data_IF_779450578739
#
_entry.id   IF_779450578739
#
_cell.length_a   1.000
_cell.length_b   1.000
_cell.length_c   1.000
_cell.angle_alpha   90.00
_cell.angle_beta   90.00
_cell.angle_gamma   90.00
#
_symmetry.space_group_name_H-M   'P 1'
#
loop_
_entity.id
_entity.type
_entity.pdbx_description
1 polymer ?
#
# COMPACT_ATOMS: atom_id res chain seq x y z
N UNK A 1 16.77 8.07 6.42
CA UNK A 1 17.58 7.93 7.29
C UNK A 1 17.30 6.71 8.19
N UNK A 2 16.28 6.26 8.46
CA UNK A 2 17.00 4.86 9.36
C UNK A 2 16.54 3.63 9.05
N UNK A 3 16.56 3.43 7.91
CA UNK A 3 16.19 2.23 6.68
C UNK A 3 17.26 1.37 6.07
N UNK A 4 17.91 2.32 5.53
CA UNK A 4 19.46 2.42 4.83
C UNK A 4 20.78 1.94 5.51
N UNK A 5 20.81 2.58 6.88
CA UNK A 5 22.24 2.33 7.48
C UNK A 5 22.86 1.50 8.13
N UNK A 6 22.04 0.62 9.20
CA UNK A 6 22.50 -0.47 9.66
C UNK A 6 22.47 -2.05 8.60
N UNK A 7 21.43 -2.01 7.75
CA UNK A 7 21.16 -3.65 6.85
C UNK A 7 21.46 -4.97 8.09
N UNK A 8 20.87 -4.60 9.54
CA UNK A 8 21.30 -5.92 10.24
C UNK A 8 19.13 -5.74 10.59
N UNK A 9 18.75 -7.16 10.27
CA UNK A 9 17.25 -7.60 10.58
C UNK A 9 16.89 -7.34 11.45
N UNK A 10 17.71 -7.62 12.48
CA UNK A 10 17.58 -8.11 13.93
C UNK A 10 17.92 -6.50 15.10
N UNK A 11 17.72 -5.39 14.64
CA UNK A 11 17.24 -4.43 15.02
C UNK A 11 15.87 -4.32 15.55
N UNK A 12 15.84 -3.71 16.64
CA UNK A 12 14.26 -3.55 17.21
C UNK A 12 13.63 -3.25 16.10
N UNK A 13 13.66 -2.22 15.31
CA UNK A 13 13.14 -1.32 14.22
C UNK A 13 12.82 -2.03 13.20
N UNK A 14 13.55 -2.90 12.83
CA UNK A 14 13.49 -3.87 11.37
C UNK A 14 12.86 -4.78 11.88
N UNK A 15 13.48 -5.31 12.68
CA UNK A 15 12.35 -6.64 12.83
C UNK A 15 10.86 -6.12 13.20
N UNK A 16 10.90 -5.36 14.59
CA UNK A 16 9.19 -4.86 14.68
C UNK A 16 8.21 -4.92 13.14
N UNK A 17 8.63 -3.64 11.79
CA UNK A 17 8.27 -3.41 11.07
C UNK A 17 8.26 -5.13 10.35
N UNK A 18 8.98 -5.62 9.52
CA UNK A 18 8.90 -6.62 9.25
C UNK A 18 8.05 -7.61 9.94
N UNK A 19 7.75 -7.90 11.16
CA UNK A 19 6.74 -8.82 11.97
C UNK A 19 5.54 -7.91 11.73
N UNK A 20 5.13 -6.77 11.58
CA UNK A 20 3.91 -6.09 11.19
C UNK A 20 3.51 -6.12 10.32
N UNK A 21 4.31 -5.90 8.81
CA UNK A 21 3.91 -5.91 7.32
C UNK A 21 3.39 -7.45 7.63
N UNK A 22 4.45 -8.43 7.75
CA UNK A 22 4.28 -9.93 6.94
C UNK A 22 3.05 -10.67 8.35
N UNK A 23 2.86 -10.08 9.24
CA UNK A 23 1.49 -10.42 9.34
C UNK A 23 0.11 -10.07 9.05
N UNK A 24 0.75 -8.59 8.11
CA UNK A 24 -0.76 -7.62 7.42
C UNK A 24 -0.99 -8.71 6.22
N UNK A 25 0.58 -9.06 5.60
CA UNK A 25 0.43 -9.72 4.68
C UNK A 25 -0.37 -11.00 4.27
N UNK A 26 -0.17 -11.87 5.81
CA UNK A 26 -0.52 -13.37 6.01
C UNK A 26 -2.13 -13.22 6.42
N UNK A 27 -2.16 -12.68 7.28
CA UNK A 27 -3.98 -11.71 7.26
C UNK A 27 -4.94 -11.90 6.41
N UNK A 28 -3.85 -10.85 5.43
CA UNK A 28 -4.92 -10.58 4.36
C UNK A 28 -5.19 -11.95 3.05
N UNK A 29 -3.92 -12.80 2.88
CA UNK A 29 -4.34 -13.75 2.38
C UNK A 29 -4.90 -14.53 2.79
N UNK A 30 -4.95 -15.31 4.28
CA UNK A 30 -5.98 -15.99 5.13
C UNK A 30 -7.63 -15.08 4.63
N UNK A 31 -8.18 -13.84 4.92
CA UNK A 31 -8.68 -13.65 4.30
C UNK A 31 -9.79 -13.72 3.28
N UNK A 32 -8.63 -13.76 2.58
CA UNK A 32 -9.25 -13.99 0.73
C UNK A 32 -8.97 -15.54 0.75
N UNK A 33 -7.93 -16.49 1.32
CA UNK A 33 -8.00 -17.90 0.82
C UNK A 33 -9.53 -18.33 1.53
N UNK A 34 -9.96 -17.83 2.71
CA UNK A 34 -10.70 -18.31 3.55
C UNK A 34 -12.16 -17.80 3.43
N UNK A 35 -12.35 -17.36 2.35
CA UNK A 35 -13.70 -17.25 1.46
C UNK A 35 -14.46 -16.14 2.95
N UNK A 36 -14.17 -15.29 3.37
CA UNK A 36 -14.67 -14.70 4.64
C UNK A 36 -15.23 -12.89 3.56
N UNK A 37 -14.13 -12.44 2.21
CA UNK A 37 -14.76 -11.49 1.36
C UNK A 37 -14.44 -11.83 -0.18
N UNK A 38 -15.79 -11.09 -0.95
CA UNK A 38 -15.05 -11.45 -2.22
C UNK A 38 -14.39 -9.66 -2.81
N UNK A 39 -13.35 -10.25 -3.40
CA UNK A 39 -12.51 -9.52 -4.07
C UNK A 39 -13.64 -8.87 -5.09
N UNK A 40 -12.97 -8.07 -5.47
CA UNK A 40 -13.96 -6.81 -6.58
C UNK A 40 -12.68 -6.06 -6.97
N UNK A 41 -12.23 -6.12 -8.14
CA UNK A 41 -11.63 -5.25 -9.27
C UNK A 41 -11.49 -3.49 -9.06
N UNK A 42 -13.01 -3.55 -9.33
CA UNK A 42 -13.21 -2.13 -8.90
C UNK A 42 -14.11 -1.45 -7.46
N UNK A 43 -13.75 -2.05 -6.55
CA UNK A 43 -13.57 -1.71 -5.41
C UNK A 43 -12.61 -1.27 -4.75
N UNK A 44 -11.91 -2.88 -5.02
CA UNK A 44 -10.35 -2.11 -4.79
C UNK A 44 -10.13 -0.83 -5.26
N UNK A 45 -10.05 -0.72 -6.54
CA UNK A 45 -9.62 0.40 -7.07
C UNK A 45 -10.14 2.13 -6.30
N UNK A 46 -11.93 1.57 -6.04
CA UNK A 46 -12.02 2.93 -5.61
C UNK A 46 -11.36 3.54 -3.88
N UNK A 47 -11.37 1.72 -2.77
CA UNK A 47 -10.55 2.24 -1.91
C UNK A 47 -9.31 2.73 -1.77
N UNK A 48 -8.44 1.98 -2.71
CA UNK A 48 -7.59 2.54 -2.99
C UNK A 48 -7.49 4.01 -3.75
N UNK A 49 -7.98 4.46 -4.27
CA UNK A 49 -7.84 5.80 -4.72
C UNK A 49 -8.05 7.11 -3.58
N UNK A 50 -9.78 6.42 -3.02
CA UNK A 50 -9.51 7.13 -2.26
C UNK A 50 -9.15 7.10 -0.69
N UNK A 51 -7.89 6.07 -0.54
CA UNK A 51 -7.16 6.06 0.47
C UNK A 51 -5.84 7.08 -0.35
N UNK A 52 -5.54 7.27 -0.97
CA UNK A 52 -4.62 8.08 -1.54
C UNK A 52 -4.99 9.30 -1.39
N UNK A 53 -6.08 9.93 -1.67
CA UNK A 53 -6.72 11.12 -1.55
C UNK A 53 -6.53 11.82 -0.30
N UNK A 54 -7.09 10.83 0.63
CA UNK A 54 -7.16 11.17 2.02
C UNK A 54 -5.72 11.12 2.87
N UNK A 55 -4.68 9.97 2.21
CA UNK A 55 -3.65 10.14 2.97
C UNK A 55 -3.00 11.53 2.39
N UNK A 56 -3.05 11.71 0.62
CA UNK A 56 -2.59 12.41 0.05
C UNK A 56 -2.70 14.03 1.08
N UNK A 57 -3.82 14.09 1.44
CA UNK A 57 -4.70 15.43 2.08
C UNK A 57 -3.90 15.51 3.85
N UNK A 58 -3.98 14.67 4.54
CA UNK A 58 -3.00 14.33 5.60
C UNK A 58 -1.63 14.53 5.18
N UNK A 59 -0.91 14.31 4.59
CA UNK A 59 0.40 14.64 4.64
C UNK A 59 0.55 16.50 3.83
N UNK A 60 -0.05 16.84 3.13
CA UNK A 60 -0.55 18.18 2.94
C UNK A 60 -0.62 19.20 3.73
N UNK A 61 -1.77 18.99 4.79
CA UNK A 61 -1.56 19.24 6.38
C UNK A 61 -0.32 19.28 6.95
N UNK A 62 0.29 18.01 7.17
CA UNK A 62 1.05 17.40 7.92
C UNK A 62 2.39 18.58 7.41
N UNK A 63 3.04 18.77 6.48
CA UNK A 63 3.69 19.82 5.99
C UNK A 63 3.49 20.97 5.88
N UNK A 64 2.13 21.25 5.52
CA UNK A 64 1.31 22.68 5.87
C UNK A 64 1.83 23.13 7.52
N UNK A 65 1.56 22.31 8.44
CA UNK A 65 1.45 22.47 9.93
C UNK A 65 3.08 22.76 9.99
N UNK A 66 4.25 21.77 9.82
CA UNK A 66 5.42 21.95 10.82
C UNK A 66 5.87 23.46 9.41
N UNK A 67 5.44 23.64 8.38
CA UNK A 67 5.84 24.91 7.84
C UNK A 67 5.55 26.29 8.22
N UNK A 68 4.09 26.24 9.05
CA UNK A 68 3.65 26.95 9.75
C UNK A 68 4.41 27.55 11.23
N UNK A 69 5.03 26.72 11.62
CA UNK A 69 5.31 26.31 12.71
C UNK A 69 7.05 26.94 12.61
N UNK A 70 7.70 27.00 11.71
CA UNK A 70 9.40 26.92 11.55
C UNK A 70 9.59 26.08 11.35
N UNK A 71 9.26 24.74 11.53
CA UNK A 71 10.11 23.20 12.04
C UNK A 71 10.30 22.95 10.25
N UNK A 72 11.53 21.79 10.43
CA UNK A 72 12.13 21.16 8.92
C UNK A 72 10.64 20.27 8.64
N UNK A 73 10.13 20.84 7.10
CA UNK A 73 9.42 19.58 7.05
C UNK A 73 9.93 17.96 6.60
N UNK A 74 8.71 17.37 7.23
CA UNK A 74 9.23 15.88 7.38
C UNK A 74 9.26 15.02 5.59
N UNK A 75 8.63 15.91 5.03
CA UNK A 75 8.43 15.21 3.29
C UNK A 75 7.48 13.75 3.62
N UNK A 76 6.37 14.51 4.26
CA UNK A 76 4.94 13.46 4.48
C UNK A 76 4.03 12.96 2.90
N UNK A 77 4.33 11.97 2.77
CA UNK A 77 4.07 10.61 1.79
C UNK A 77 4.66 11.54 0.55
N UNK A 78 6.10 12.15 0.55
CA UNK A 78 6.89 11.96 -0.47
C UNK A 78 6.37 13.27 -1.34
N UNK A 79 5.57 14.04 -0.99
CA UNK A 79 4.81 15.02 -1.71
C UNK A 79 5.70 16.51 -1.95
N UNK A 80 6.90 16.44 -1.10
CA UNK A 80 7.67 17.57 -1.75
C UNK A 80 8.92 16.94 -2.29
N UNK A 81 9.67 15.92 -2.47
CA UNK A 81 10.77 15.39 -2.67
C UNK A 81 10.35 13.72 -2.98
N UNK A 82 10.89 13.59 -4.42
CA UNK A 82 11.28 12.42 -4.76
C UNK A 82 11.59 11.09 -3.24
N UNK A 83 11.01 10.03 -3.06
CA UNK A 83 12.10 9.36 -2.36
C UNK A 83 13.30 8.77 -2.35
N UNK A 84 13.53 8.98 -3.49
CA UNK A 84 15.17 8.62 -3.91
C UNK A 84 15.58 9.98 -5.14
N UNK A 85 16.34 10.71 -4.20
CA UNK A 85 16.78 11.84 -5.30
C UNK A 85 17.47 11.82 -6.05
N UNK A 86 18.19 10.90 -6.19
CA UNK A 86 18.97 10.15 -7.47
C UNK A 86 18.19 9.74 -8.79
N UNK A 87 16.62 9.63 -8.53
CA UNK A 87 15.56 9.18 -9.39
C UNK A 87 14.22 10.27 -9.19
N UNK A 88 14.16 11.46 -9.91
CA UNK A 88 13.71 12.23 -9.75
C UNK A 88 12.60 12.04 -10.40
N UNK A 89 12.27 11.27 -11.29
CA UNK A 89 11.09 10.85 -12.12
C UNK A 89 10.32 9.34 -11.11
N UNK A 90 10.47 9.69 -10.44
CA UNK A 90 9.91 8.30 -9.15
C UNK A 90 9.42 9.38 -7.89
N UNK A 91 8.54 10.22 -8.13
CA UNK A 91 8.17 11.13 -7.48
C UNK A 91 6.52 10.16 -7.27
N UNK A 92 5.62 11.17 -6.29
CA UNK A 92 4.56 10.30 -6.16
C UNK A 92 3.63 9.58 -6.76
N UNK A 93 3.13 10.49 -7.79
CA UNK A 93 2.31 10.10 -8.71
C UNK A 93 2.67 9.06 -9.98
N UNK A 94 4.13 8.95 -10.02
CA UNK A 94 4.35 7.93 -10.17
C UNK A 94 4.11 6.67 -9.52
N UNK A 95 4.70 6.73 -8.45
CA UNK A 95 5.02 5.37 -7.56
C UNK A 95 3.46 5.16 -7.08
N UNK A 96 2.37 6.17 -7.27
CA UNK A 96 1.43 5.72 -6.71
C UNK A 96 0.24 5.14 -8.24
N UNK A 97 0.72 5.62 -9.13
CA UNK A 97 0.50 4.94 -10.52
C UNK A 97 0.84 3.35 -10.40
N UNK A 98 2.33 2.58 -10.11
CA UNK A 98 2.79 1.79 -10.50
C UNK A 98 2.06 1.01 -9.24
N UNK A 99 1.90 1.38 -7.89
CA UNK A 99 0.61 1.24 -6.82
C UNK A 99 -0.37 0.15 -7.25
N UNK A 100 -1.06 1.43 -8.16
CA UNK A 100 -1.98 0.87 -8.54
C UNK A 100 -2.52 -0.06 -9.40
N UNK A 101 -1.58 -0.37 -10.21
CA UNK A 101 -1.60 -0.91 -11.46
C UNK A 101 -0.96 -2.22 -10.92
N UNK A 102 -0.37 -2.61 -9.99
CA UNK A 102 0.03 -3.68 -8.74
C UNK A 102 -1.32 -3.98 -7.81
N UNK A 103 -2.10 -2.94 -7.61
CA UNK A 103 -3.30 -3.48 -6.72
C UNK A 103 -4.24 -3.98 -7.89
N UNK A 104 -4.40 -3.33 -9.42
CA UNK A 104 -5.32 -3.56 -9.81
C UNK A 104 -5.02 -4.96 -10.46
N UNK A 105 -4.04 -5.70 -10.81
CA UNK A 105 -2.97 -7.14 -11.30
C UNK A 105 -3.46 -8.14 -9.62
N UNK A 106 -3.14 -7.81 -9.00
CA UNK A 106 -3.65 -8.92 -7.72
C UNK A 106 -5.17 -8.82 -7.53
N UNK A 107 -5.90 -7.39 -7.63
CA UNK A 107 -7.09 -8.18 -7.50
C UNK A 107 -8.13 -8.49 -8.67
N UNK A 108 -7.40 -8.38 -9.36
CA UNK A 108 -8.04 -9.15 -10.74
C UNK A 108 -7.95 -10.19 -11.04
N UNK A 109 -7.12 -10.75 -10.45
CA UNK A 109 -6.22 -12.44 -10.62
C UNK A 109 -7.13 -13.39 -9.19
N UNK A 110 -7.16 -12.36 -8.39
CA UNK A 110 -7.90 -12.92 -6.84
C UNK A 110 -9.36 -12.90 -7.72
N UNK A 111 -10.13 -12.42 -8.18
CA UNK A 111 -11.44 -12.11 -8.57
C UNK A 111 -11.68 -13.08 -9.62
N UNK A 112 -10.69 -13.26 -10.56
CA UNK A 112 -11.25 -14.33 -11.39
C UNK A 112 -10.54 -15.75 -10.91
N UNK A 113 -10.21 -16.07 -10.05
CA UNK A 113 -9.81 -17.16 -9.27
C UNK A 113 -10.84 -17.47 -8.69
N UNK A 114 -11.73 -16.66 -7.73
CA UNK A 114 -12.65 -17.05 -7.10
C UNK A 114 -13.98 -17.32 -7.78
N UNK A 115 -13.85 -16.20 -9.14
CA UNK A 115 -14.87 -16.79 -10.19
C UNK A 115 -15.12 -18.57 -11.08
N UNK A 116 -13.70 -18.49 -10.93
CA UNK A 116 -13.88 -19.96 -11.30
C UNK A 116 -14.09 -20.66 -10.30
N UNK A 117 -13.93 -20.79 -9.35
CA UNK A 117 -14.08 -21.55 -7.77
C UNK A 117 -15.59 -21.60 -7.98
N UNK A 118 -16.17 -20.75 -8.31
CA UNK A 118 -17.55 -20.64 -7.33
C UNK A 118 -18.39 -21.31 -8.65
N UNK A 119 -17.97 -21.12 -9.79
CA UNK A 119 -18.38 -21.42 -11.09
C UNK A 119 -18.39 -22.95 -10.93
N UNK A 120 -17.23 -23.56 -10.43
CA UNK A 120 -17.25 -25.69 -10.25
C UNK A 120 -18.24 -25.65 -9.19
N UNK A 121 -18.61 -25.31 -8.23
CA UNK A 121 -19.21 -25.45 -6.71
C UNK A 121 -20.34 -25.57 -7.51
N UNK A 122 -20.93 -24.98 -8.31
CA UNK A 122 -22.10 -24.69 -8.68
C UNK A 122 -22.92 -25.93 -9.31
N UNK A 123 -21.68 -26.63 -10.50
CA UNK A 123 -22.27 -27.34 -10.75
C UNK A 123 -21.67 -29.22 -10.63
N UNK A 124 -21.43 -28.96 -9.12
CA UNK A 124 -21.33 -30.12 -8.26
C UNK A 124 -22.11 -30.42 -7.47
N UNK A 125 -22.75 -29.36 -7.08
CA UNK A 125 -24.20 -29.45 -6.08
C UNK A 125 -25.46 -29.79 -6.72
#
# INVERSE_FOLDING_TARGET
EYYLGSGNIFELGVFKSMLSHSTMLIGSIYLMTGHYFKVKLKDNLIIYGIGLLGFGVIGLAVNGLFALVGLPQPNAMFLQKPPIEEVPFLNVFVIALLMMLVVAGISYSIEFLQTKRYAKEKVSA
#
